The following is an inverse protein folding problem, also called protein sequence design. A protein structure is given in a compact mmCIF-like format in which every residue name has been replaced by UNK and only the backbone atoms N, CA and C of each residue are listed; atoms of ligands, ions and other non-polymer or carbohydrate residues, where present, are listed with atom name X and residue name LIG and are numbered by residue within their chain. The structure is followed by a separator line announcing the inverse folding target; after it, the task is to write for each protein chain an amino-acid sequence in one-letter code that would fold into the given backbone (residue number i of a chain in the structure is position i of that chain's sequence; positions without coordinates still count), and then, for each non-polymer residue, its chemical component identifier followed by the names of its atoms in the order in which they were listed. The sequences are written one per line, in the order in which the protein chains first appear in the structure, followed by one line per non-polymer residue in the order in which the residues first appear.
data_IF_681128678221
#
_entry.id   IF_681128678221
#
_cell.length_a   1.000
_cell.length_b   1.000
_cell.length_c   1.000
_cell.angle_alpha   90.00
_cell.angle_beta   90.00
_cell.angle_gamma   90.00
#
_symmetry.space_group_name_H-M   'P 1'
#
loop_
_entity.id
_entity.type
_entity.pdbx_description
1 polymer ?
#
# COMPACT_ATOMS: atom_id res chain seq x y z
N UNK A 1 -39.15 -40.11 46.99
CA UNK A 1 -39.50 -38.92 45.74
C UNK A 1 -38.74 -37.85 45.86
N UNK A 2 -37.90 -37.38 45.56
CA UNK A 2 -36.71 -36.43 46.14
C UNK A 2 -37.29 -35.04 45.74
N UNK A 3 -36.47 -33.98 46.81
CA UNK A 3 -36.77 -32.94 47.20
C UNK A 3 -36.70 -31.76 45.55
N UNK A 4 -37.53 -30.69 45.78
CA UNK A 4 -37.34 -29.68 45.02
C UNK A 4 -36.49 -28.51 45.63
N UNK A 5 -35.43 -29.04 45.88
CA UNK A 5 -34.23 -27.10 45.92
C UNK A 5 -34.07 -27.00 44.42
N UNK A 6 -33.91 -25.95 44.74
CA UNK A 6 -33.46 -24.63 44.41
C UNK A 6 -32.58 -24.57 43.45
N UNK A 7 -33.02 -24.02 42.10
CA UNK A 7 -31.90 -23.13 41.58
C UNK A 7 -31.92 -21.90 41.27
N UNK A 8 -30.95 -21.24 42.11
CA UNK A 8 -30.32 -19.96 42.19
C UNK A 8 -30.35 -18.59 40.99
N UNK A 9 -30.62 -17.42 41.28
CA UNK A 9 -30.69 -16.79 40.34
C UNK A 9 -29.28 -16.25 39.74
N UNK A 10 -28.20 -17.00 39.98
CA UNK A 10 -27.08 -16.67 39.42
C UNK A 10 -26.62 -17.20 38.39
N UNK A 11 -27.56 -17.76 37.49
CA UNK A 11 -27.51 -18.21 35.97
C UNK A 11 -27.87 -17.66 35.09
N UNK A 12 -28.58 -16.57 35.11
CA UNK A 12 -29.16 -15.47 34.28
C UNK A 12 -27.76 -14.16 33.85
N UNK A 13 -26.44 -14.44 34.80
CA UNK A 13 -25.38 -13.15 34.79
C UNK A 13 -24.46 -13.83 33.65
N UNK A 14 -24.58 -14.36 32.47
CA UNK A 14 -23.25 -14.90 31.46
C UNK A 14 -23.58 -14.48 30.29
N UNK A 15 -24.48 -13.77 29.48
CA UNK A 15 -24.71 -13.58 28.77
C UNK A 15 -25.09 -11.91 28.16
N UNK A 16 -23.60 -11.37 27.96
CA UNK A 16 -23.44 -10.40 27.24
C UNK A 16 -23.82 -10.54 25.57
N UNK A 17 -25.46 -10.17 25.44
CA UNK A 17 -25.84 -9.57 24.21
C UNK A 17 -25.26 -8.12 23.96
N UNK A 18 -24.39 -8.71 23.24
CA UNK A 18 -23.73 -7.30 22.83
C UNK A 18 -24.93 -6.73 21.44
N UNK A 19 -24.44 -5.69 21.55
CA UNK A 19 -25.69 -4.75 20.49
C UNK A 19 -25.24 -5.41 19.30
N UNK A 20 -25.81 -6.29 18.67
CA UNK A 20 -25.25 -6.43 17.27
C UNK A 20 -25.10 -5.43 16.39
N UNK A 21 -23.87 -4.80 15.84
CA UNK A 21 -23.24 -3.42 15.42
C UNK A 21 -24.00 -3.51 14.43
N UNK A 22 -24.59 -2.69 14.13
CA UNK A 22 -25.80 -2.49 12.43
C UNK A 22 -24.80 -1.72 11.90
N UNK A 23 -24.38 -2.34 11.40
CA UNK A 23 -23.12 -1.79 10.22
C UNK A 23 -23.67 -1.29 9.32
N UNK A 24 -24.62 0.22 9.57
CA UNK A 24 -25.15 0.96 8.15
C UNK A 24 -24.37 0.68 7.31
N UNK A 25 -25.39 0.17 6.29
CA UNK A 25 -24.88 -0.07 4.63
C UNK A 25 -24.55 0.86 3.84
N UNK A 26 -24.84 2.16 4.22
CA UNK A 26 -23.91 3.54 4.17
C UNK A 26 -22.90 4.57 4.30
N UNK A 27 -22.50 3.71 5.64
CA UNK A 27 -21.04 3.80 5.96
C UNK A 27 -19.89 2.94 5.16
N UNK A 28 -20.12 2.54 4.17
CA UNK A 28 -19.28 1.97 3.03
C UNK A 28 -18.89 2.64 1.63
N UNK A 29 -19.87 3.97 1.47
CA UNK A 29 -20.51 4.13 0.50
C UNK A 29 -19.27 5.33 -0.15
N UNK A 30 -18.41 5.94 0.75
CA UNK A 30 -17.21 6.27 0.13
C UNK A 30 -15.80 6.12 0.58
N UNK A 31 -15.65 4.66 1.13
CA UNK A 31 -14.06 4.81 0.79
C UNK A 31 -13.36 5.31 0.03
N UNK A 32 -12.47 6.25 0.40
CA UNK A 32 -11.45 6.43 -0.80
C UNK A 32 -10.78 5.51 -1.44
N UNK A 33 -10.65 5.10 -2.54
CA UNK A 33 -10.22 3.66 -3.52
C UNK A 33 -8.71 4.22 -3.71
N UNK A 34 -8.47 2.95 -3.02
CA UNK A 34 -6.23 3.61 -3.22
C UNK A 34 -6.39 3.44 -4.73
N UNK A 35 -5.45 4.33 -5.43
CA UNK A 35 -5.39 3.60 -7.15
C UNK A 35 -4.91 2.00 -6.99
N UNK A 36 -5.01 1.34 -8.37
CA UNK A 36 -3.78 0.00 -8.18
C UNK A 36 -2.67 0.39 -9.47
N UNK A 37 -1.73 0.63 -8.39
CA UNK A 37 -0.43 0.88 -8.78
C UNK A 37 0.44 -0.20 -9.10
N UNK A 38 1.02 -0.66 -10.06
CA UNK A 38 2.35 -2.09 -9.98
C UNK A 38 3.82 -1.02 -9.92
N UNK A 39 4.77 -1.17 -9.24
CA UNK A 39 5.98 -1.00 -9.01
C UNK A 39 6.46 -1.94 -9.64
N UNK A 40 7.35 -1.88 -10.93
CA UNK A 40 8.54 -2.54 -11.18
C UNK A 40 10.07 -2.18 -11.17
N UNK A 41 10.72 -2.47 -10.24
CA UNK A 41 11.76 -2.03 -10.49
C UNK A 41 12.70 -2.84 -11.21
N UNK A 42 13.61 -2.21 -12.09
CA UNK A 42 14.59 -2.62 -12.92
C UNK A 42 16.01 -2.94 -12.61
N UNK A 43 16.70 -4.07 -12.38
CA UNK A 43 17.67 -4.32 -11.77
C UNK A 43 18.47 -4.44 -12.65
N UNK A 44 19.79 -3.64 -13.28
CA UNK A 44 21.15 -3.86 -13.73
C UNK A 44 22.12 -4.03 -12.84
N UNK A 45 23.23 -3.94 -14.28
CA UNK A 45 24.83 -4.00 -13.91
C UNK A 45 25.20 -2.70 -14.71
N UNK A 46 26.58 -1.71 -14.12
CA UNK A 46 26.86 -0.92 -14.92
C UNK A 46 28.19 -1.68 -14.89
N UNK A 47 28.55 -1.43 -16.57
CA UNK A 47 29.83 -2.23 -16.47
C UNK A 47 31.15 -1.31 -16.89
N UNK A 48 31.36 -0.83 -15.95
CA UNK A 48 32.34 0.06 -15.84
C UNK A 48 33.90 -1.05 -15.92
N UNK A 49 34.84 -0.12 -16.20
CA UNK A 49 36.24 -0.69 -16.80
C UNK A 49 36.84 -1.50 -15.34
N UNK A 50 36.61 -0.76 -14.39
CA UNK A 50 36.85 -1.33 -12.68
C UNK A 50 36.11 -3.42 -12.47
N UNK A 51 35.02 -3.17 -12.63
CA UNK A 51 34.09 -4.22 -12.76
C UNK A 51 34.79 -4.91 -13.72
N UNK A 52 34.39 -4.88 -14.90
CA UNK A 52 35.03 -5.72 -15.95
C UNK A 52 36.37 -6.37 -15.57
N UNK A 53 37.18 -5.73 -14.73
CA UNK A 53 38.40 -6.74 -14.57
C UNK A 53 38.68 -7.37 -12.96
N UNK A 54 37.27 -7.33 -12.19
CA UNK A 54 37.59 -8.01 -11.06
C UNK A 54 36.11 -8.84 -10.73
N UNK A 55 34.86 -8.47 -11.50
CA UNK A 55 33.81 -9.48 -11.79
C UNK A 55 33.79 -10.45 -12.56
N UNK A 56 33.66 -11.82 -12.73
CA UNK A 56 33.62 -12.49 -13.45
C UNK A 56 32.20 -13.11 -13.91
N UNK A 57 32.00 -14.05 -14.63
CA UNK A 57 29.99 -14.03 -15.19
C UNK A 57 29.93 -15.50 -13.97
N UNK A 58 30.40 -15.73 -12.96
CA UNK A 58 30.16 -16.78 -11.75
C UNK A 58 30.13 -15.81 -10.35
N UNK A 59 30.96 -14.58 -10.54
CA UNK A 59 30.93 -13.80 -9.31
C UNK A 59 30.52 -11.93 -9.70
N UNK A 60 29.39 -11.93 -10.23
CA UNK A 60 28.24 -10.56 -10.62
C UNK A 60 28.51 -9.88 -9.90
N UNK A 61 28.57 -8.40 -10.14
CA UNK A 61 28.85 -7.32 -9.13
C UNK A 61 27.57 -7.46 -8.75
N UNK A 62 27.30 -6.59 -7.31
CA UNK A 62 26.38 -6.12 -6.80
C UNK A 62 25.34 -5.31 -7.81
N UNK A 63 24.03 -6.07 -8.00
CA UNK A 63 23.15 -5.51 -8.92
C UNK A 63 23.02 -3.68 -8.38
N UNK A 64 22.77 -3.10 -9.70
CA UNK A 64 22.24 -1.15 -9.50
C UNK A 64 21.16 -1.23 -9.71
N UNK A 65 20.49 -0.22 -9.04
CA UNK A 65 18.98 0.05 -9.73
C UNK A 65 19.40 0.77 -10.70
N UNK A 66 18.79 0.48 -12.07
CA UNK A 66 18.71 1.69 -13.42
C UNK A 66 17.53 2.45 -13.47
N UNK A 67 16.48 1.43 -13.52
CA UNK A 67 15.04 2.37 -13.75
C UNK A 67 13.96 2.08 -13.32
N UNK A 68 13.00 3.11 -12.91
CA UNK A 68 11.65 2.28 -12.59
C UNK A 68 10.81 2.71 -13.07
N UNK A 69 9.97 1.75 -13.20
CA UNK A 69 8.59 1.52 -14.30
C UNK A 69 7.02 1.40 -13.25
N UNK A 70 5.93 3.13 -13.35
CA UNK A 70 5.27 2.65 -12.99
C UNK A 70 3.77 2.77 -13.70
N UNK A 71 3.40 1.71 -13.19
CA UNK A 71 2.02 1.50 -13.98
C UNK A 71 0.78 1.58 -13.00
N UNK A 72 0.10 3.02 -13.56
CA UNK A 72 -0.80 3.60 -12.32
C UNK A 72 -2.02 3.48 -13.30
N UNK A 73 -3.31 2.76 -12.62
CA UNK A 73 -4.48 2.06 -13.18
C UNK A 73 -5.33 2.88 -12.61
N UNK A 74 -6.01 3.44 -13.22
CA UNK A 74 -7.47 5.00 -12.69
C UNK A 74 -8.12 4.25 -13.97
N UNK A 75 -8.93 3.24 -13.48
CA UNK A 75 -10.51 2.70 -14.17
C UNK A 75 -11.77 3.12 -13.74
N UNK A 76 -11.64 4.03 -12.78
CA UNK A 76 -12.92 5.07 -12.83
C UNK A 76 -12.73 6.12 -12.27
N UNK A 77 -12.13 6.79 -13.25
CA UNK A 77 -12.51 8.20 -13.56
C UNK A 77 -14.41 9.18 -13.38
N UNK A 78 -14.62 10.23 -12.85
CA UNK A 78 -15.63 10.50 -13.56
C UNK A 78 -15.39 11.88 -14.56
N UNK A 79 -14.32 12.30 -14.38
CA UNK A 79 -13.44 13.46 -15.79
C UNK A 79 -12.52 12.48 -16.28
N UNK A 80 -12.35 11.73 -17.63
CA UNK A 80 -11.45 11.37 -18.44
C UNK A 80 -10.53 11.95 -19.25
N UNK A 81 -11.17 13.61 -19.05
CA UNK A 81 -10.04 14.50 -19.63
C UNK A 81 -8.89 15.65 -19.19
N UNK A 82 -8.61 15.08 -17.84
CA UNK A 82 -7.36 15.61 -16.82
C UNK A 82 -7.05 14.59 -16.52
N UNK A 83 -5.59 14.77 -16.55
CA UNK A 83 -4.37 14.13 -16.85
C UNK A 83 -3.77 14.23 -15.12
N UNK A 84 -3.74 12.83 -14.35
CA UNK A 84 -2.89 12.95 -13.51
C UNK A 84 -1.59 14.03 -13.16
N UNK A 85 -1.06 14.77 -11.88
CA UNK A 85 0.12 15.35 -12.01
C UNK A 85 1.06 14.62 -11.15
N UNK A 86 2.46 14.69 -11.21
CA UNK A 86 3.25 14.04 -10.37
C UNK A 86 4.34 14.98 -9.62
N UNK A 87 4.99 14.96 -8.68
CA UNK A 87 5.79 15.70 -8.00
C UNK A 87 6.67 14.89 -7.30
N UNK A 88 8.36 15.02 -7.42
CA UNK A 88 9.47 14.97 -6.83
C UNK A 88 9.83 15.84 -5.82
N UNK A 89 10.01 15.19 -4.29
CA UNK A 89 10.42 16.08 -3.47
C UNK A 89 11.79 15.26 -3.08
N UNK A 90 12.72 15.81 -2.77
CA UNK A 90 14.00 15.06 -2.19
C UNK A 90 14.14 14.98 -0.82
N UNK A 91 14.86 13.62 -0.33
CA UNK A 91 14.77 13.96 1.60
C UNK A 91 15.90 14.73 1.73
N UNK A 92 15.79 15.86 2.49
CA UNK A 92 16.99 17.18 2.97
C UNK A 92 18.00 16.00 3.66
N UNK A 93 17.03 15.39 4.43
CA UNK A 93 18.81 14.21 5.39
C UNK A 93 19.36 13.53 4.35
N UNK A 94 19.07 12.66 3.84
CA UNK A 94 19.10 11.68 2.99
C UNK A 94 19.07 12.01 0.76
N UNK A 95 19.70 12.76 0.55
CA UNK A 95 19.93 12.81 -0.91
C UNK A 95 19.74 12.25 -1.94
N UNK A 96 20.33 10.85 -1.07
CA UNK A 96 20.15 9.39 -1.80
C UNK A 96 18.63 8.96 -2.16
N UNK A 97 17.75 9.87 -1.78
CA UNK A 97 16.20 9.12 -1.59
C UNK A 97 15.35 10.52 -1.82
N UNK A 98 14.60 10.09 -2.79
CA UNK A 98 13.25 10.96 -3.33
C UNK A 98 12.36 10.48 -3.22
N UNK A 99 10.87 11.24 -2.93
CA UNK A 99 9.76 10.70 -2.75
C UNK A 99 9.10 11.00 -4.12
N UNK A 100 8.30 10.13 -5.01
CA UNK A 100 7.85 10.39 -6.38
C UNK A 100 6.47 10.06 -6.13
N UNK A 101 5.68 11.44 -5.61
CA UNK A 101 4.16 11.35 -5.65
C UNK A 101 3.27 11.92 -6.82
N UNK A 102 2.21 11.02 -6.67
CA UNK A 102 1.49 11.06 -7.89
C UNK A 102 -0.10 11.51 -7.29
N UNK A 103 -0.33 12.55 -8.11
CA UNK A 103 -1.27 13.56 -7.64
C UNK A 103 -2.53 12.99 -8.34
N UNK A 104 -3.65 12.40 -7.36
CA UNK A 104 -4.42 11.69 -8.16
C UNK A 104 -5.82 12.53 -8.41
N UNK A 105 -7.05 12.32 -9.53
CA UNK A 105 -8.03 13.35 -9.11
C UNK A 105 -9.41 12.49 -8.74
N UNK A 106 -9.81 13.23 -7.98
CA UNK A 106 -11.13 12.58 -7.51
C UNK A 106 -11.86 11.78 -8.51
N UNK A 107 -12.47 10.59 -7.66
CA UNK A 107 -12.30 9.81 -6.64
C UNK A 107 -11.51 9.23 -6.11
N UNK A 108 -10.03 9.46 -6.20
CA UNK A 108 -9.14 8.68 -6.25
C UNK A 108 -8.13 9.40 -5.39
N UNK A 109 -7.41 8.49 -3.91
CA UNK A 109 -6.15 9.22 -3.48
C UNK A 109 -4.55 9.88 -3.53
N UNK A 110 -4.07 10.81 -3.62
CA UNK A 110 -2.13 10.47 -3.79
C UNK A 110 -1.49 9.41 -3.44
N UNK A 111 -1.07 8.99 -4.37
CA UNK A 111 0.14 7.78 -4.20
C UNK A 111 1.30 8.34 -4.66
N UNK A 112 2.28 8.24 -3.54
CA UNK A 112 3.18 8.09 -3.17
C UNK A 112 4.32 7.25 -3.39
N UNK A 113 5.86 7.04 -3.97
CA UNK A 113 6.78 5.91 -3.71
C UNK A 113 7.74 6.60 -4.17
N UNK A 114 8.80 5.57 -2.43
CA UNK A 114 10.59 6.02 -2.56
C UNK A 114 11.12 5.37 -3.24
N UNK A 115 11.81 5.86 -4.05
CA UNK A 115 12.95 6.11 -5.10
C UNK A 115 14.29 6.40 -4.98
N UNK A 116 15.38 5.38 -5.06
CA UNK A 116 16.22 6.15 -5.16
C UNK A 116 17.23 6.78 -6.05
#
# INVERSE_FOLDING_TARGET
VENIDSLTADDLLLNPVAPQHIQYLWSTKHRPCKSRALKKVHNGYDWNHYYKKHYDTDHLPSTLIQDYKFHIFYQNLNDKTTTPLYSLTIYEDTPHFSILRFHAISPYEDTAFPII
#
